data_IF_579310343581
#
_entry.id   IF_579310343581
#
_cell.length_a   1.000
_cell.length_b   1.000
_cell.length_c   1.000
_cell.angle_alpha   90.00
_cell.angle_beta   90.00
_cell.angle_gamma   90.00
#
_symmetry.space_group_name_H-M   'P 1'
#
loop_
_entity.id
_entity.type
_entity.pdbx_description
1 polymer ?
#
# COMPACT_ATOMS: atom_id res chain seq x y z
N UNK A 1 -12.35 7.89 19.52
CA UNK A 1 -12.87 7.20 18.36
C UNK A 1 -12.03 6.30 17.38
N UNK A 2 -12.27 5.05 17.29
CA UNK A 2 -11.47 4.37 16.63
C UNK A 2 -11.25 5.05 14.87
N UNK A 3 -10.64 4.77 14.15
CA UNK A 3 -10.42 5.05 12.31
C UNK A 3 -10.55 3.81 11.90
N UNK A 4 -11.41 3.96 10.94
CA UNK A 4 -12.02 3.12 10.09
C UNK A 4 -11.04 3.45 8.73
N UNK A 5 -10.28 2.77 8.55
CA UNK A 5 -10.18 2.59 6.96
C UNK A 5 -10.53 1.58 5.85
N UNK A 6 -11.11 1.88 5.01
CA UNK A 6 -11.60 0.87 3.91
C UNK A 6 -10.52 0.45 3.27
N UNK A 7 -10.31 -0.61 2.62
CA UNK A 7 -9.58 -1.71 1.93
C UNK A 7 -9.70 -1.86 0.79
N UNK A 8 -9.73 -1.22 -0.16
CA UNK A 8 -10.25 -1.47 -1.63
C UNK A 8 -9.37 -2.23 -2.38
N UNK A 9 -7.69 -2.04 -1.98
CA UNK A 9 -6.81 -3.05 -2.59
C UNK A 9 -6.93 -3.05 -4.15
N UNK A 10 -7.21 -3.77 -4.79
CA UNK A 10 -6.74 -3.93 -6.18
C UNK A 10 -8.68 -4.69 -6.71
N UNK A 11 -9.91 -4.51 -6.35
CA UNK A 11 -10.92 -4.97 -5.79
C UNK A 11 -11.45 -3.99 -7.73
N UNK A 12 -11.09 -3.16 -7.57
CA UNK A 12 -11.68 -1.87 -8.82
C UNK A 12 -11.36 -2.46 -9.98
N UNK A 13 -10.51 -3.49 -10.76
CA UNK A 13 -10.07 -4.33 -11.53
C UNK A 13 -9.46 -3.34 -12.86
N UNK A 14 -8.69 -2.05 -12.57
CA UNK A 14 -8.49 -1.05 -13.22
C UNK A 14 -10.26 -0.26 -13.52
N UNK A 15 -10.68 -0.35 -12.78
CA UNK A 15 -12.22 0.52 -13.73
C UNK A 15 -12.43 1.77 -12.25
N UNK A 16 -12.36 2.55 -13.37
CA UNK A 16 -12.49 3.92 -12.15
C UNK A 16 -13.87 4.21 -12.10
N UNK A 17 -15.29 3.29 -13.01
CA UNK A 17 -16.43 3.26 -12.00
C UNK A 17 -16.54 2.53 -10.90
N UNK A 18 -15.85 1.33 -11.11
CA UNK A 18 -15.99 0.64 -9.87
C UNK A 18 -15.86 1.13 -8.42
N UNK A 19 -14.15 2.03 -8.92
CA UNK A 19 -13.35 2.46 -7.89
C UNK A 19 -14.03 3.92 -7.15
N UNK A 20 -15.02 4.75 -8.19
CA UNK A 20 -15.56 5.74 -7.25
C UNK A 20 -16.79 5.17 -6.99
N UNK A 21 -18.07 3.65 -7.01
CA UNK A 21 -18.63 3.49 -6.29
C UNK A 21 -18.12 3.37 -4.86
N UNK A 22 -16.87 2.18 -4.82
CA UNK A 22 -16.16 1.88 -3.82
C UNK A 22 -15.74 2.99 -2.81
N UNK A 23 -15.71 4.31 -3.31
CA UNK A 23 -15.09 5.46 -2.57
C UNK A 23 -16.81 6.07 -1.74
N UNK A 24 -17.53 6.18 -2.90
CA UNK A 24 -18.96 6.91 -2.29
C UNK A 24 -19.57 5.75 -0.83
N UNK A 25 -19.30 4.48 -1.04
CA UNK A 25 -20.08 3.54 -0.45
C UNK A 25 -19.08 3.23 0.79
N UNK A 26 -17.69 3.85 0.88
CA UNK A 26 -17.28 3.80 2.02
C UNK A 26 -16.70 5.21 2.64
N UNK A 27 -17.54 6.21 2.38
CA UNK A 27 -18.01 7.29 2.43
C UNK A 27 -19.22 7.13 3.51
N UNK A 28 -20.46 6.69 2.73
CA UNK A 28 -22.02 6.20 3.29
C UNK A 28 -21.79 5.83 4.47
N UNK A 29 -20.81 4.36 4.67
CA UNK A 29 -20.65 3.46 5.62
C UNK A 29 -19.84 4.16 7.31
N UNK A 30 -19.67 5.33 6.58
CA UNK A 30 -18.98 6.53 7.47
C UNK A 30 -17.71 5.81 8.08
N UNK A 31 -16.88 5.74 7.00
CA UNK A 31 -15.06 5.18 7.03
C UNK A 31 -14.72 7.20 7.10
N UNK A 32 -13.29 6.79 7.88
CA UNK A 32 -12.48 7.69 8.05
C UNK A 32 -11.72 7.63 6.51
N UNK A 33 -11.03 6.83 6.60
CA UNK A 33 -10.25 6.47 5.07
C UNK A 33 -10.80 5.86 4.33
N UNK A 34 -10.50 5.77 2.70
CA UNK A 34 -10.30 4.66 1.57
C UNK A 34 -9.38 4.44 0.64
N UNK A 35 -8.83 3.26 1.00
CA UNK A 35 -7.52 2.95 0.81
C UNK A 35 -7.40 2.41 -0.76
N UNK A 36 -6.46 2.36 -1.73
CA UNK A 36 -5.92 1.30 -2.72
C UNK A 36 -4.38 1.48 -2.78
N UNK A 37 -3.73 1.10 -3.91
CA UNK A 37 -2.46 0.36 -3.62
C UNK A 37 -1.98 0.67 -4.82
N UNK A 38 -0.97 1.69 -4.87
CA UNK A 38 -0.15 2.17 -5.89
C UNK A 38 0.73 1.34 -6.59
N UNK A 39 0.39 0.43 -7.54
CA UNK A 39 1.21 -0.61 -7.80
C UNK A 39 1.53 -0.45 -9.15
N UNK A 40 2.82 -0.66 -9.67
CA UNK A 40 3.44 -0.65 -10.97
C UNK A 40 4.19 -1.61 -11.38
N UNK A 41 3.34 -2.75 -12.17
CA UNK A 41 4.28 -3.98 -13.16
C UNK A 41 5.44 -3.66 -13.47
N UNK A 42 6.52 -2.24 -13.76
CA UNK A 42 7.02 -1.98 -13.97
C UNK A 42 8.38 -2.20 -13.06
N UNK A 43 7.72 -1.92 -11.83
CA UNK A 43 8.80 -1.76 -10.16
C UNK A 43 8.79 -3.17 -9.88
N UNK A 44 7.88 -4.14 -10.29
CA UNK A 44 8.02 -5.53 -9.90
C UNK A 44 9.51 -6.28 -10.25
N UNK A 45 10.07 -6.37 -8.98
CA UNK A 45 11.37 -7.52 -9.04
C UNK A 45 11.89 -9.01 -9.61
N UNK A 46 11.96 -9.69 -10.62
CA UNK A 46 11.82 -10.73 -10.78
C UNK A 46 13.10 -11.30 -9.37
N UNK A 47 12.64 -12.31 -9.15
CA UNK A 47 12.90 -13.23 -7.78
C UNK A 47 12.68 -15.13 -8.26
N UNK A 48 14.19 -15.57 -9.05
CA UNK A 48 14.24 -16.73 -8.78
C UNK A 48 12.98 -17.67 -8.40
N UNK A 49 13.17 -17.27 -6.95
CA UNK A 49 12.44 -18.50 -5.88
C UNK A 49 11.21 -18.58 -6.01
N UNK A 50 10.39 -17.74 -6.69
CA UNK A 50 9.04 -17.50 -7.40
C UNK A 50 8.70 -18.24 -8.00
N UNK A 51 9.32 -18.48 -9.28
CA UNK A 51 9.14 -18.91 -10.55
C UNK A 51 8.33 -20.02 -10.39
N UNK A 52 9.24 -20.84 -9.75
CA UNK A 52 8.93 -22.80 -9.41
C UNK A 52 8.22 -23.03 -7.69
N UNK A 53 8.24 -21.71 -7.00
CA UNK A 53 7.89 -21.99 -5.15
C UNK A 53 9.08 -22.51 -5.05
N UNK A 54 8.99 -22.80 -3.19
CA UNK A 54 9.49 -23.91 -2.73
C UNK A 54 8.83 -24.50 -1.77
N UNK A 55 8.97 -26.15 -2.07
CA UNK A 55 8.53 -26.82 -0.85
C UNK A 55 9.48 -28.13 -0.66
N UNK A 56 9.92 -27.90 1.29
CA UNK A 56 10.17 -28.45 1.62
C UNK A 56 9.73 -29.53 2.85
N UNK A 57 10.20 -31.20 2.46
CA UNK A 57 9.51 -31.65 3.51
C UNK A 57 7.98 -31.60 3.54
N UNK A 58 7.38 -31.45 2.80
CA UNK A 58 6.07 -31.35 1.72
C UNK A 58 5.12 -29.77 2.57
N UNK A 59 6.27 -28.96 3.36
CA UNK A 59 5.43 -27.87 3.47
C UNK A 59 6.28 -26.69 2.80
N UNK A 60 5.11 -26.09 2.20
CA UNK A 60 5.27 -24.66 0.96
C UNK A 60 6.04 -23.66 2.30
N UNK A 61 7.09 -23.60 1.66
CA UNK A 61 8.26 -22.76 2.23
C UNK A 61 8.13 -21.28 1.54
N UNK A 62 8.07 -21.37 -0.26
CA UNK A 62 7.78 -20.04 -0.65
C UNK A 62 6.87 -20.31 -2.36
N UNK A 63 5.81 -19.53 -2.15
CA UNK A 63 4.55 -19.88 -2.89
C UNK A 63 4.95 -19.58 -4.38
N UNK A 64 4.45 -20.18 -5.29
CA UNK A 64 4.17 -20.16 -6.95
C UNK A 64 4.23 -18.93 -7.34
N UNK A 65 4.31 -17.93 -8.01
CA UNK A 65 4.42 -16.88 -8.22
C UNK A 65 5.36 -16.56 -9.46
N UNK A 66 5.29 -16.69 -10.93
CA UNK A 66 6.58 -16.33 -11.82
C UNK A 66 6.15 -15.13 -12.24
N UNK A 67 7.70 -14.19 -12.57
CA UNK A 67 7.40 -12.96 -12.70
C UNK A 67 6.23 -12.60 -13.90
N UNK A 68 6.20 -13.31 -15.09
CA UNK A 68 5.67 -12.92 -16.24
C UNK A 68 4.04 -13.19 -16.04
N UNK A 69 3.03 -13.36 -15.48
CA UNK A 69 1.91 -13.86 -14.76
C UNK A 69 1.56 -12.91 -14.09
N UNK A 70 2.34 -12.72 -12.51
CA UNK A 70 2.14 -11.33 -12.06
C UNK A 70 2.70 -9.97 -12.47
N UNK A 71 3.34 -9.59 -13.84
CA UNK A 71 3.36 -8.60 -13.93
C UNK A 71 2.28 -8.62 -15.04
N UNK A 72 1.90 -9.22 -15.91
CA UNK A 72 0.96 -9.22 -17.02
C UNK A 72 -0.43 -9.04 -15.64
N UNK A 73 -0.79 -9.87 -14.40
CA UNK A 73 -2.15 -9.54 -14.24
C UNK A 73 -2.21 -7.75 -13.17
N UNK A 74 -0.71 -7.62 -12.87
CA UNK A 74 -0.42 -6.13 -12.50
C UNK A 74 -0.96 -5.17 -13.66
N UNK A 75 -0.29 -5.24 -14.47
CA UNK A 75 -0.57 -4.85 -15.78
C UNK A 75 -2.41 -4.41 -16.05
N UNK A 76 -3.32 -5.32 -15.89
CA UNK A 76 -4.86 -5.58 -16.14
C UNK A 76 -4.72 -4.52 -14.66
N UNK A 77 -4.55 -4.02 -13.48
CA UNK A 77 -4.81 -3.29 -12.62
C UNK A 77 -4.58 -2.23 -12.28
N UNK A 78 -3.14 -1.78 -13.04
CA UNK A 78 -2.37 -0.61 -12.85
C UNK A 78 -3.12 1.09 -13.25
N UNK A 79 -2.67 1.77 -12.26
CA UNK A 79 -3.47 3.05 -12.75
C UNK A 79 -3.05 4.30 -12.94
N UNK A 80 -3.16 4.74 -13.99
CA UNK A 80 -1.97 6.05 -13.93
C UNK A 80 -2.38 7.27 -13.29
N UNK A 81 -1.01 7.67 -13.39
CA UNK A 81 -1.02 9.29 -12.15
C UNK A 81 -2.21 10.13 -12.52
N UNK A 82 -3.02 10.05 -13.71
CA UNK A 82 -4.39 10.86 -13.57
C UNK A 82 -5.90 10.22 -12.77
N UNK A 83 -5.92 8.98 -12.81
CA UNK A 83 -6.31 8.15 -11.63
C UNK A 83 -6.42 8.27 -10.72
N UNK A 84 -4.74 8.46 -10.24
CA UNK A 84 -4.65 8.65 -8.66
C UNK A 84 -4.76 10.37 -8.37
N UNK A 85 -4.51 11.03 -8.99
CA UNK A 85 -4.88 12.59 -8.51
C UNK A 85 -6.32 13.10 -8.98
N UNK A 86 -7.46 11.89 -10.21
CA UNK A 86 -8.89 11.98 -9.88
C UNK A 86 -9.49 11.29 -8.37
N UNK A 87 -8.49 10.35 -8.06
CA UNK A 87 -9.18 9.75 -6.97
C UNK A 87 -8.95 10.50 -5.00
N UNK A 88 -7.84 11.08 -5.49
CA UNK A 88 -7.94 11.86 -4.42
C UNK A 88 -9.21 13.86 -4.23
N UNK A 89 -9.31 13.51 -5.53
CA UNK A 89 -10.33 14.79 -5.49
C UNK A 89 -11.68 13.72 -5.29
N UNK A 90 -11.89 13.08 -6.08
CA UNK A 90 -13.21 12.12 -5.60
C UNK A 90 -13.30 11.66 -4.26
N UNK A 91 -12.86 11.26 -3.58
CA UNK A 91 -12.48 11.43 -2.19
C UNK A 91 -12.94 12.44 -1.37
N UNK A 92 -12.34 13.37 -1.63
CA UNK A 92 -12.55 15.10 -1.25
C UNK A 92 -14.24 15.32 -1.57
N UNK A 93 -14.35 15.45 -2.89
CA UNK A 93 -15.99 15.28 -3.04
C UNK A 93 -16.73 14.09 -2.04
N UNK A 94 -16.47 12.79 -1.84
CA UNK A 94 -17.29 12.29 -1.09
C UNK A 94 -16.94 12.02 0.50
N UNK A 95 -16.44 13.43 0.90
CA UNK A 95 -15.93 13.91 2.32
C UNK A 95 -15.16 13.01 3.17
N UNK A 96 -14.47 11.46 2.39
CA UNK A 96 -13.50 10.60 2.95
C UNK A 96 -12.17 10.75 2.61
N UNK A 97 -11.08 10.49 3.27
CA UNK A 97 -9.97 11.16 3.34
C UNK A 97 -8.98 9.68 2.30
N UNK A 98 -8.50 9.80 1.25
CA UNK A 98 -7.78 9.31 0.51
C UNK A 98 -6.27 8.32 1.49
N UNK A 99 -6.47 7.12 0.93
CA UNK A 99 -4.84 6.61 1.58
C UNK A 99 -4.17 5.52 -0.02
N UNK A 100 -2.97 5.51 0.51
CA UNK A 100 -1.96 4.25 -0.64
C UNK A 100 -1.53 3.88 -0.08
N UNK A 101 -1.36 2.46 -0.78
CA UNK A 101 0.20 2.12 0.22
C UNK A 101 0.97 2.75 -1.20
N UNK A 102 2.28 2.49 -0.48
CA UNK A 102 3.71 2.94 -1.56
C UNK A 102 4.56 1.95 -1.50
N UNK A 103 5.06 1.45 -2.44
CA UNK A 103 5.94 0.06 -2.67
C UNK A 103 7.69 0.46 -3.06
N UNK A 104 7.61 1.55 -3.84
CA UNK A 104 8.61 1.88 -4.15
C UNK A 104 8.87 3.54 -4.17
N UNK A 105 10.31 3.79 -3.52
CA UNK A 105 10.98 5.31 -3.05
C UNK A 105 10.49 6.09 -4.69
N UNK A 106 10.15 5.58 -5.74
CA UNK A 106 10.12 6.77 -7.08
C UNK A 106 8.74 7.29 -6.67
N UNK A 107 7.70 6.67 -6.22
CA UNK A 107 7.06 6.92 -6.33
C UNK A 107 6.33 7.94 -5.60
N UNK A 108 7.25 7.83 -3.89
CA UNK A 108 6.77 8.58 -3.00
C UNK A 108 6.49 10.42 -3.19
N UNK A 109 7.66 10.97 -3.88
CA UNK A 109 7.08 12.38 -4.48
C UNK A 109 6.01 12.50 -5.34
N UNK A 110 6.05 11.87 -6.23
CA UNK A 110 4.63 11.88 -7.21
C UNK A 110 3.44 11.60 -6.15
N UNK A 111 3.59 10.53 -5.76
CA UNK A 111 2.13 10.67 -4.82
C UNK A 111 1.81 12.26 -3.58
N UNK A 112 2.69 12.48 -2.76
CA UNK A 112 3.21 13.59 -2.67
C UNK A 112 2.68 14.80 -3.32
N UNK A 113 3.06 15.00 -4.82
CA UNK A 113 2.58 16.22 -5.44
C UNK A 113 1.04 16.22 -6.31
N UNK A 114 0.50 14.96 -5.48
CA UNK A 114 -0.85 14.56 -6.01
C UNK A 114 -1.79 14.88 -4.83
N UNK A 115 -1.58 15.51 -4.04
CA UNK A 115 -2.09 15.51 -2.52
C UNK A 115 -2.68 14.78 -2.10
N UNK A 116 -1.86 13.56 -1.54
CA UNK A 116 -2.03 12.92 -0.24
C UNK A 116 -1.17 12.82 0.57
N UNK A 117 -2.06 13.30 1.37
CA UNK A 117 -1.34 13.74 2.55
C UNK A 117 -0.92 12.54 3.73
N UNK A 118 -0.93 11.65 3.59
CA UNK A 118 -0.81 10.57 4.37
C UNK A 118 -0.76 9.22 3.97
N UNK A 119 -0.04 8.37 4.25
CA UNK A 119 0.58 6.85 3.59
C UNK A 119 0.47 5.86 4.26
N UNK A 120 0.24 4.60 3.59
CA UNK A 120 0.50 3.19 4.35
C UNK A 120 1.86 2.62 3.37
N UNK A 121 2.69 2.26 4.92
CA UNK A 121 3.56 1.03 4.14
C UNK A 121 2.84 -0.73 4.70
N UNK A 122 3.37 -1.64 3.90
CA UNK A 122 2.97 -2.67 3.80
C UNK A 122 4.07 -3.05 4.96
N UNK A 123 3.68 -4.41 5.46
CA UNK A 123 4.25 -5.38 6.14
C UNK A 123 5.64 -5.27 5.79
N UNK A 124 5.87 -5.64 5.01
CA UNK A 124 7.18 -6.47 4.12
C UNK A 124 7.97 -5.39 4.39
N UNK A 125 7.53 -4.19 4.03
CA UNK A 125 8.55 -2.83 4.08
C UNK A 125 8.86 -1.83 5.42
N UNK A 126 8.35 -2.89 6.45
CA UNK A 126 8.13 -1.75 7.87
C UNK A 126 10.00 -1.94 7.89
N UNK A 127 10.73 -2.63 7.91
CA UNK A 127 12.05 -2.89 7.92
C UNK A 127 12.81 -2.26 6.67
N UNK A 128 12.23 -0.98 5.47
CA UNK A 128 12.86 -0.70 4.56
C UNK A 128 13.15 0.34 5.19
N UNK A 129 14.06 1.20 5.41
CA UNK A 129 14.19 1.75 6.22
C UNK A 129 14.71 3.07 5.11
N UNK A 130 14.80 2.81 3.84
CA UNK A 130 15.52 4.16 2.93
C UNK A 130 13.62 4.41 2.69
N UNK A 131 12.85 3.62 2.49
CA UNK A 131 11.51 3.82 2.40
C UNK A 131 10.29 4.46 3.31
N UNK A 132 10.86 4.24 4.82
CA UNK A 132 10.83 5.32 5.84
C UNK A 132 11.26 6.58 5.77
N UNK A 133 12.63 6.50 5.32
CA UNK A 133 13.09 8.01 4.97
C UNK A 133 12.57 8.86 4.60
N UNK A 134 12.41 8.21 2.92
CA UNK A 134 11.74 8.93 1.83
C UNK A 134 10.21 9.34 2.57
N UNK A 135 9.26 8.16 2.84
CA UNK A 135 7.77 8.92 2.89
C UNK A 135 7.71 9.70 4.43
N UNK A 136 8.72 9.80 5.52
CA UNK A 136 8.86 10.92 6.32
C UNK A 136 9.00 11.88 6.11
N UNK A 137 9.52 12.46 4.90
CA UNK A 137 9.30 13.63 4.44
C UNK A 137 8.52 14.94 3.95
N UNK A 138 7.49 13.36 3.75
CA UNK A 138 6.75 14.38 2.44
C UNK A 138 5.41 13.97 2.86
N UNK A 139 5.31 13.07 3.64
CA UNK A 139 3.34 12.68 4.12
C UNK A 139 3.36 13.35 5.97
N UNK A 140 1.81 13.49 6.08
CA UNK A 140 1.53 14.00 7.91
C UNK A 140 1.54 13.16 8.39
N UNK A 141 0.64 11.61 8.53
CA UNK A 141 0.73 10.60 8.78
C UNK A 141 1.08 9.26 8.28
N UNK A 142 2.15 8.48 8.93
CA UNK A 142 2.22 7.17 8.33
C UNK A 142 1.34 5.92 8.93
N UNK A 143 0.78 5.18 8.30
CA UNK A 143 0.03 4.06 8.91
C UNK A 143 0.81 2.59 8.20
N UNK A 144 1.64 1.94 9.37
CA UNK A 144 2.71 0.88 8.87
C UNK A 144 2.21 -0.26 9.79
N UNK A 145 1.90 -1.12 8.63
CA UNK A 145 1.84 -2.56 9.37
C UNK A 145 3.26 -3.31 9.46
N UNK A 146 2.61 -4.49 10.75
CA UNK A 146 3.47 -5.09 11.37
C UNK A 146 4.03 -6.48 11.29
N UNK A 147 2.97 -7.25 10.42
CA UNK A 147 3.19 -8.40 10.00
C UNK A 147 4.10 -9.14 9.56
N UNK A 148 4.50 -10.25 9.90
CA UNK A 148 5.76 -11.07 9.80
C UNK A 148 7.04 -9.88 10.14
N UNK A 149 7.35 -9.14 10.83
CA UNK A 149 8.00 -8.28 11.31
C UNK A 149 8.40 -8.47 13.00
N UNK A 150 9.84 -8.44 13.19
CA UNK A 150 10.61 -8.98 14.30
C UNK A 150 10.64 -7.47 15.17
N UNK A 151 10.40 -7.68 16.62
CA UNK A 151 10.80 -6.59 17.66
C UNK A 151 11.75 -5.45 17.31
N UNK A 152 12.99 -6.15 16.74
CA UNK A 152 14.00 -5.45 16.22
C UNK A 152 13.83 -4.52 15.20
N UNK A 153 13.60 -5.51 14.46
CA UNK A 153 12.89 -3.90 12.75
C UNK A 153 11.91 -3.31 13.01
N UNK A 154 10.60 -3.16 13.87
CA UNK A 154 9.53 -2.56 14.59
C UNK A 154 10.37 -1.13 15.40
N UNK A 155 11.53 -1.74 16.41
CA UNK A 155 11.98 -0.80 17.27
C UNK A 155 12.70 0.69 16.05
N UNK A 156 13.68 -0.49 15.39
CA UNK A 156 14.72 0.70 14.14
C UNK A 156 13.74 1.12 13.07
N UNK A 157 12.43 1.04 12.95
CA UNK A 157 12.19 1.58 12.37
C UNK A 157 11.05 3.15 12.82
N UNK A 158 10.62 2.69 14.28
CA UNK A 158 10.62 4.09 15.09
C UNK A 158 11.44 4.84 15.24
N UNK A 159 12.86 4.26 15.35
CA UNK A 159 14.42 5.59 15.39
C UNK A 159 14.15 6.06 14.02
N UNK A 160 14.00 5.46 12.76
CA UNK A 160 14.05 6.08 11.51
C UNK A 160 13.18 7.37 11.18
N UNK A 161 11.54 7.03 12.00
CA UNK A 161 10.40 8.11 11.49
C UNK A 161 10.34 8.77 12.38
N UNK A 162 11.40 8.78 13.94
CA UNK A 162 11.62 9.65 15.01
C UNK A 162 11.07 11.04 14.40
N UNK A 163 10.40 11.70 15.28
CA UNK A 163 9.35 13.35 14.84
C UNK A 163 8.35 12.82 14.13
N UNK A 164 7.98 11.98 13.56
CA UNK A 164 6.64 12.06 12.50
C UNK A 164 5.58 11.15 13.34
N UNK A 165 4.42 11.35 12.77
CA UNK A 165 3.36 11.10 13.26
C UNK A 165 2.77 9.63 12.98
N UNK A 166 2.63 8.90 13.20
CA UNK A 166 2.41 7.38 12.92
C UNK A 166 1.52 6.61 13.76
N UNK A 167 1.11 5.61 13.41
CA UNK A 167 0.32 4.53 13.75
C UNK A 167 0.85 2.81 13.38
N UNK A 168 0.90 2.01 14.02
CA UNK A 168 1.32 0.68 13.66
C UNK A 168 0.43 -0.18 13.58
N UNK A 169 -0.28 -1.01 12.76
CA UNK A 169 -1.31 -1.76 12.23
C UNK A 169 -0.88 -3.17 12.42
N UNK A 170 -1.40 -3.71 13.90
CA UNK A 170 -1.32 -5.57 14.11
C UNK A 170 -1.93 -6.04 12.65
N UNK A 171 -0.91 -6.84 12.23
CA UNK A 171 -1.08 -7.99 11.03
C UNK A 171 -1.07 -9.29 11.38
N UNK A 172 -1.76 -9.99 11.15
CA UNK A 172 -1.07 -11.67 11.43
C UNK A 172 -1.17 -12.32 10.17
N UNK A 173 -0.31 -12.80 9.97
CA UNK A 173 0.27 -13.60 8.25
C UNK A 173 -0.10 -14.45 8.70
N UNK A 174 -0.80 -15.76 8.45
CA UNK A 174 -0.77 -17.16 8.14
C UNK A 174 -0.56 -17.51 6.86
#
# INVERSE_FOLDING_TARGET
MATIIVECCQNHKGDTAILKDMVWSASEAGADYVKIQTVHPDDLTFRERFENGVVEKGLRKVIKRPYQLEYDRLKGLELNKDVYAWFVEECKNAGIKPLTTVFTIGWVKELAGLGWEDIKIASYDCASYPLLLAVKKHFNHLFISTGATFDHEIEEAVKVINGKSFSFLHCVTI
#
